data_IF_304306225284
#
_entry.id   IF_304306225284
#
_cell.length_a   1.000
_cell.length_b   1.000
_cell.length_c   1.000
_cell.angle_alpha   90.00
_cell.angle_beta   90.00
_cell.angle_gamma   90.00
#
_symmetry.space_group_name_H-M   'P 1'
#
loop_
_entity.id
_entity.type
_entity.pdbx_description
1 polymer ?
#
# COMPACT_ATOMS: atom_id res chain seq x y z
N UNK A 1 -28.34 -30.78 -36.27
CA UNK A 1 -27.18 -31.10 -34.97
C UNK A 1 -27.84 -30.20 -33.88
N UNK A 2 -27.87 -31.04 -32.78
CA UNK A 2 -28.22 -30.07 -31.97
C UNK A 2 -26.58 -29.52 -30.74
N UNK A 3 -26.55 -28.18 -30.89
CA UNK A 3 -25.49 -27.81 -30.31
C UNK A 3 -25.64 -27.78 -28.38
N UNK A 4 -24.72 -28.72 -28.18
CA UNK A 4 -24.95 -28.85 -27.00
C UNK A 4 -25.11 -27.08 -25.68
N UNK A 5 -25.48 -27.18 -24.93
CA UNK A 5 -25.80 -26.15 -24.24
C UNK A 5 -24.70 -25.63 -23.61
N UNK A 6 -24.00 -24.74 -23.85
CA UNK A 6 -22.94 -24.24 -23.31
C UNK A 6 -22.46 -23.80 -21.73
N UNK A 7 -23.68 -24.20 -21.69
CA UNK A 7 -24.25 -23.63 -19.76
C UNK A 7 -23.95 -25.29 -19.32
N UNK A 8 -24.23 -25.85 -19.71
CA UNK A 8 -24.43 -27.58 -19.41
C UNK A 8 -23.21 -28.06 -19.65
N UNK A 9 -22.21 -28.03 -20.53
CA UNK A 9 -20.82 -28.11 -20.65
C UNK A 9 -19.55 -27.35 -19.69
N UNK A 10 -20.05 -26.09 -19.90
CA UNK A 10 -18.98 -25.53 -18.58
C UNK A 10 -19.47 -25.88 -16.88
N UNK A 11 -20.51 -26.17 -16.90
CA UNK A 11 -21.23 -26.84 -15.25
C UNK A 11 -20.44 -28.63 -15.17
N UNK A 12 -20.13 -29.11 -16.29
CA UNK A 12 -19.74 -29.78 -16.60
C UNK A 12 -18.28 -30.15 -16.36
N UNK A 13 -17.44 -29.30 -16.97
CA UNK A 13 -15.62 -29.01 -16.90
C UNK A 13 -15.82 -28.79 -15.64
N UNK A 14 -16.06 -27.57 -14.43
CA UNK A 14 -16.32 -27.00 -13.50
C UNK A 14 -16.67 -28.61 -12.91
N UNK A 15 -17.20 -29.46 -12.47
CA UNK A 15 -17.67 -30.18 -11.84
C UNK A 15 -16.44 -31.60 -11.72
N UNK A 16 -15.61 -31.71 -12.71
CA UNK A 16 -14.51 -32.67 -13.25
C UNK A 16 -13.23 -31.87 -12.70
N UNK A 17 -13.21 -30.58 -12.80
CA UNK A 17 -12.02 -30.03 -12.58
C UNK A 17 -11.93 -30.19 -10.60
N UNK A 18 -13.22 -29.85 -10.06
CA UNK A 18 -13.19 -29.83 -8.78
C UNK A 18 -12.96 -31.23 -8.31
N UNK A 19 -13.53 -32.34 -8.90
CA UNK A 19 -12.95 -34.03 -8.51
C UNK A 19 -11.57 -33.60 -8.69
N UNK A 20 -10.76 -33.87 -9.90
CA UNK A 20 -9.87 -33.74 -9.87
C UNK A 20 -8.42 -32.98 -8.78
N UNK A 21 -9.22 -32.16 -8.92
CA UNK A 21 -8.27 -31.45 -7.23
C UNK A 21 -8.79 -31.87 -5.68
N UNK A 22 -9.57 -32.57 -6.08
CA UNK A 22 -9.92 -33.29 -4.42
C UNK A 22 -9.28 -34.77 -4.28
N UNK A 23 -8.51 -34.80 -5.46
CA UNK A 23 -8.80 -36.04 -5.37
C UNK A 23 -9.66 -37.07 -5.62
N UNK A 24 -10.76 -36.90 -5.76
CA UNK A 24 -12.36 -37.77 -6.28
C UNK A 24 -11.88 -37.94 -7.98
N UNK A 25 -11.41 -38.73 -8.33
CA UNK A 25 -11.65 -39.03 -9.81
C UNK A 25 -12.85 -39.18 -10.34
N UNK A 26 -13.59 -38.66 -11.15
CA UNK A 26 -15.19 -38.92 -11.94
C UNK A 26 -14.86 -40.46 -12.22
N UNK A 27 -15.60 -41.39 -11.82
CA UNK A 27 -15.87 -42.56 -12.31
C UNK A 27 -16.56 -42.45 -13.78
N UNK A 28 -16.79 -41.65 -14.69
CA UNK A 28 -17.44 -41.81 -15.73
C UNK A 28 -16.92 -41.99 -16.67
N UNK A 29 -16.94 -43.19 -17.53
CA UNK A 29 -16.04 -43.35 -18.52
C UNK A 29 -15.82 -42.08 -19.70
N UNK A 30 -17.10 -41.47 -19.71
CA UNK A 30 -17.28 -40.36 -20.69
C UNK A 30 -16.15 -39.14 -20.05
N UNK A 31 -15.54 -39.22 -19.16
CA UNK A 31 -14.30 -38.61 -18.83
C UNK A 31 -13.17 -38.44 -18.94
N UNK A 32 -13.24 -39.85 -18.90
CA UNK A 32 -11.52 -40.45 -18.98
C UNK A 32 -10.36 -39.96 -19.59
N UNK A 33 -11.20 -39.91 -21.01
CA UNK A 33 -10.39 -39.06 -22.23
C UNK A 33 -9.71 -37.67 -21.91
N UNK A 34 -10.62 -36.65 -21.17
CA UNK A 34 -10.59 -35.57 -20.93
C UNK A 34 -9.52 -35.62 -19.81
N UNK A 35 -9.89 -36.16 -18.57
CA UNK A 35 -9.09 -36.48 -17.71
C UNK A 35 -7.69 -36.72 -18.04
N UNK A 36 -7.55 -37.60 -18.77
CA UNK A 36 -6.00 -38.25 -19.65
C UNK A 36 -5.30 -37.32 -19.73
N UNK A 37 -6.40 -36.25 -20.88
CA UNK A 37 -5.57 -34.95 -21.87
C UNK A 37 -5.22 -33.79 -21.03
N UNK A 38 -5.73 -33.43 -19.47
CA UNK A 38 -5.39 -32.77 -18.79
C UNK A 38 -4.47 -33.36 -18.06
N UNK A 39 -3.68 -33.74 -17.42
CA UNK A 39 -2.78 -34.61 -16.75
C UNK A 39 -1.56 -35.17 -18.07
N UNK A 40 -2.16 -35.22 -19.51
CA UNK A 40 -0.88 -34.82 -20.15
C UNK A 40 -0.41 -33.24 -20.85
N UNK A 41 -0.98 -32.31 -20.89
CA UNK A 41 -0.89 -30.92 -20.69
C UNK A 41 -0.21 -31.07 -19.27
N UNK A 42 -0.62 -31.40 -18.45
CA UNK A 42 -0.12 -30.89 -16.61
C UNK A 42 2.02 -31.52 -16.54
N UNK A 43 1.88 -32.56 -17.23
CA UNK A 43 3.12 -33.40 -17.30
C UNK A 43 4.18 -32.76 -18.30
N UNK A 44 3.75 -32.08 -19.45
CA UNK A 44 4.35 -31.13 -20.36
C UNK A 44 4.55 -29.84 -19.57
N UNK A 45 3.43 -29.32 -19.24
CA UNK A 45 4.32 -28.04 -18.94
C UNK A 45 5.09 -28.51 -17.19
N UNK A 46 4.85 -29.53 -16.31
CA UNK A 46 6.08 -29.77 -15.60
C UNK A 46 7.61 -29.47 -16.57
N UNK A 47 7.79 -28.46 -16.74
CA UNK A 47 9.51 -28.59 -16.53
C UNK A 47 10.50 -28.90 -15.42
N UNK A 48 10.99 -29.67 -15.39
CA UNK A 48 11.98 -29.98 -14.26
C UNK A 48 12.87 -29.19 -14.20
N UNK A 49 12.81 -28.87 -12.79
CA UNK A 49 14.04 -27.70 -12.14
C UNK A 49 15.27 -27.80 -12.94
N UNK A 50 15.52 -26.56 -13.51
CA UNK A 50 16.47 -26.70 -14.31
C UNK A 50 17.82 -27.16 -13.47
N UNK A 51 18.90 -28.01 -14.27
CA UNK A 51 20.32 -28.65 -13.36
C UNK A 51 20.90 -27.10 -12.87
N UNK A 52 21.48 -27.84 -11.41
CA UNK A 52 22.01 -26.58 -10.96
C UNK A 52 23.40 -25.31 -11.59
N UNK A 53 23.92 -26.55 -12.48
CA UNK A 53 25.23 -26.43 -12.76
C UNK A 53 24.31 -24.79 -14.30
N UNK A 54 23.17 -24.98 -14.94
CA UNK A 54 22.58 -23.81 -15.72
C UNK A 54 22.48 -22.75 -15.10
N UNK A 55 21.31 -23.13 -13.68
CA UNK A 55 21.36 -21.84 -12.29
C UNK A 55 22.48 -20.93 -12.68
N UNK A 56 24.18 -21.59 -12.48
CA UNK A 56 25.11 -21.05 -11.82
C UNK A 56 25.68 -20.21 -13.59
N UNK A 57 25.67 -21.47 -14.19
CA UNK A 57 26.04 -20.51 -15.76
C UNK A 57 25.17 -19.20 -16.25
N UNK A 58 23.83 -19.40 -15.83
CA UNK A 58 22.97 -18.02 -16.53
C UNK A 58 23.31 -16.96 -15.42
N UNK A 59 23.60 -17.73 -14.01
CA UNK A 59 23.87 -16.18 -13.23
C UNK A 59 24.99 -15.69 -13.50
N UNK A 60 25.62 -16.54 -13.26
CA UNK A 60 27.79 -16.03 -14.15
C UNK A 60 27.73 -14.96 -15.50
N UNK A 61 26.52 -15.52 -16.20
CA UNK A 61 26.87 -14.67 -17.75
C UNK A 61 25.70 -13.58 -17.55
N UNK A 62 24.77 -13.51 -17.03
CA UNK A 62 23.91 -11.67 -16.54
C UNK A 62 25.23 -11.16 -15.51
N UNK A 63 26.41 -11.50 -14.32
CA UNK A 63 26.96 -11.04 -13.75
C UNK A 63 27.98 -9.94 -14.44
N UNK A 64 28.51 -11.25 -15.51
CA UNK A 64 29.84 -10.73 -16.50
C UNK A 64 29.54 -9.51 -17.08
N UNK A 65 27.64 -9.55 -17.77
CA UNK A 65 27.07 -8.34 -18.72
C UNK A 65 27.24 -7.09 -17.62
N UNK A 66 27.46 -6.84 -16.48
CA UNK A 66 27.33 -5.93 -15.49
C UNK A 66 28.18 -4.73 -16.33
N UNK A 67 27.94 -3.77 -16.89
CA UNK A 67 28.26 -2.64 -17.62
C UNK A 67 29.55 -1.67 -16.38
N UNK A 68 30.68 -1.93 -16.93
CA UNK A 68 31.21 -0.46 -16.00
C UNK A 68 30.75 0.39 -14.81
N UNK A 69 30.76 0.09 -14.02
CA UNK A 69 30.17 1.55 -13.00
C UNK A 69 31.52 2.82 -13.42
N UNK A 70 30.97 3.89 -14.18
CA UNK A 70 31.57 5.15 -14.63
C UNK A 70 31.41 5.43 -12.85
N UNK A 71 33.05 5.40 -12.55
CA UNK A 71 33.53 6.20 -11.48
C UNK A 71 33.57 8.04 -11.46
N UNK A 72 32.42 8.68 -11.14
CA UNK A 72 32.70 10.01 -10.88
C UNK A 72 33.82 10.73 -10.54
N UNK A 73 34.63 10.80 -11.16
CA UNK A 73 35.92 11.55 -10.57
C UNK A 73 35.33 13.34 -10.51
N UNK A 74 35.31 13.43 -9.02
CA UNK A 74 34.72 14.40 -8.39
C UNK A 74 35.55 15.62 -8.45
N UNK A 75 36.17 16.45 -9.36
CA UNK A 75 37.70 17.44 -8.97
C UNK A 75 37.40 18.44 -8.49
N UNK A 76 38.32 18.59 -7.26
CA UNK A 76 38.87 19.73 -6.41
C UNK A 76 38.46 20.75 -7.24
N UNK A 77 37.75 21.90 -7.11
CA UNK A 77 37.80 22.79 -7.62
C UNK A 77 38.89 24.09 -6.59
N UNK A 78 39.75 24.42 -7.01
CA UNK A 78 40.80 25.33 -6.24
C UNK A 78 40.57 26.19 -6.13
N UNK A 79 39.60 27.39 -5.23
CA UNK A 79 39.29 28.89 -5.66
C UNK A 79 40.55 29.48 -4.96
N UNK A 80 40.68 30.69 -5.75
CA UNK A 80 41.97 31.35 -5.45
C UNK A 80 41.41 32.02 -4.61
N UNK A 81 42.23 32.35 -3.27
CA UNK A 81 41.75 33.26 -2.26
C UNK A 81 42.14 34.73 -2.56
N UNK A 82 41.87 35.19 -3.40
CA UNK A 82 41.65 36.83 -3.64
C UNK A 82 41.37 37.65 -2.55
N UNK A 83 41.75 37.93 -1.66
CA UNK A 83 41.43 39.73 -1.47
C UNK A 83 41.51 40.80 -2.15
N UNK A 84 39.99 41.13 -2.16
CA UNK A 84 39.50 42.30 -2.61
C UNK A 84 39.03 43.17 -1.56
N UNK A 85 39.12 44.47 -1.66
CA UNK A 85 38.27 44.95 -0.63
C UNK A 85 36.99 45.35 -1.48
N UNK A 86 36.01 46.08 0.17
CA UNK A 86 34.41 45.87 -0.44
C UNK A 86 33.74 46.63 -1.33
N UNK A 87 33.39 46.27 -2.28
CA UNK A 87 32.16 47.12 -3.20
C UNK A 87 30.85 45.94 -2.38
N UNK A 88 30.29 46.85 -1.68
CA UNK A 88 28.32 46.42 -1.13
C UNK A 88 27.98 46.87 -2.59
N UNK A 89 28.11 45.22 -3.62
CA UNK A 89 26.76 45.43 -4.89
C UNK A 89 25.85 44.35 -4.07
N UNK A 90 24.57 44.91 -3.69
CA UNK A 90 23.68 44.08 -3.25
C UNK A 90 23.09 42.88 -3.85
N UNK A 91 23.96 41.45 -3.51
CA UNK A 91 23.93 40.22 -4.28
C UNK A 91 22.40 39.94 -4.38
N UNK A 92 22.34 39.33 -5.54
CA UNK A 92 21.11 38.33 -6.44
C UNK A 92 21.59 37.12 -5.27
N UNK A 93 21.80 36.73 -4.60
CA UNK A 93 22.11 35.28 -3.86
C UNK A 93 20.86 34.44 -3.22
N UNK A 94 20.04 35.72 -2.79
CA UNK A 94 18.46 35.24 -1.87
C UNK A 94 17.43 34.45 -2.47
N UNK A 95 17.47 34.28 -3.42
CA UNK A 95 16.60 33.08 -3.84
C UNK A 95 16.74 31.75 -3.74
N UNK A 96 18.08 31.31 -4.09
CA UNK A 96 18.97 30.24 -3.74
C UNK A 96 18.94 29.60 -2.69
N UNK A 97 19.17 30.94 -1.45
CA UNK A 97 19.31 30.13 -0.01
C UNK A 97 17.57 29.44 0.36
N UNK A 98 16.83 29.74 -0.01
CA UNK A 98 15.31 30.02 0.56
C UNK A 98 14.59 28.10 -0.02
N UNK A 99 15.13 27.76 -1.28
CA UNK A 99 14.47 26.25 -1.25
C UNK A 99 15.19 25.05 -0.64
N UNK A 100 16.27 24.95 -0.65
CA UNK A 100 16.67 24.02 0.05
C UNK A 100 15.92 23.52 1.37
N UNK A 101 15.52 24.35 2.46
CA UNK A 101 14.58 24.17 3.92
C UNK A 101 13.00 23.44 3.45
N UNK A 102 12.81 24.07 2.45
CA UNK A 102 11.45 23.35 1.64
C UNK A 102 11.44 21.87 1.11
N UNK A 103 12.47 21.59 0.39
CA UNK A 103 12.84 20.26 -0.01
C UNK A 103 13.07 19.19 1.30
N UNK A 104 13.85 19.76 1.93
CA UNK A 104 14.47 18.86 2.88
C UNK A 104 13.20 18.51 4.28
N UNK A 105 12.70 19.60 4.86
CA UNK A 105 11.14 19.57 4.81
C UNK A 105 10.09 18.20 4.70
N UNK A 106 9.88 18.40 3.18
CA UNK A 106 8.93 17.34 2.16
C UNK A 106 9.70 16.63 2.50
N UNK A 107 11.12 15.74 2.08
CA UNK A 107 11.63 14.68 2.50
C UNK A 107 11.75 13.96 3.52
N UNK A 108 11.80 14.85 4.53
CA UNK A 108 11.26 14.23 6.28
C UNK A 108 10.01 13.80 6.20
N UNK A 109 9.00 14.40 5.54
CA UNK A 109 7.91 14.10 5.84
C UNK A 109 7.47 12.70 5.62
N UNK A 110 7.37 12.63 3.96
CA UNK A 110 7.87 11.56 3.15
C UNK A 110 8.44 10.25 4.02
N UNK A 111 9.64 10.39 4.34
CA UNK A 111 10.31 9.56 5.10
C UNK A 111 9.77 9.13 6.36
N UNK A 112 9.36 10.28 7.00
CA UNK A 112 8.61 9.49 8.25
C UNK A 112 7.29 9.30 8.06
N UNK A 113 6.02 9.72 6.44
CA UNK A 113 5.28 8.78 6.35
C UNK A 113 5.41 7.28 6.27
N UNK A 114 6.80 7.04 5.01
CA UNK A 114 6.80 5.69 4.80
C UNK A 114 6.72 5.01 5.58
N UNK A 115 8.08 5.53 6.66
CA UNK A 115 8.23 4.58 7.86
C UNK A 115 7.44 4.18 9.40
N UNK A 116 6.71 5.27 9.23
CA UNK A 116 4.95 5.05 10.04
C UNK A 116 3.84 4.28 9.24
N UNK A 117 3.97 4.35 7.75
CA UNK A 117 2.98 3.39 7.04
C UNK A 117 3.78 1.92 7.10
N UNK A 118 5.02 1.88 6.91
CA UNK A 118 4.90 0.39 6.30
C UNK A 118 5.37 -0.28 8.23
N UNK A 119 5.67 0.20 9.20
CA UNK A 119 5.73 -0.59 10.59
C UNK A 119 4.02 -0.62 10.38
N UNK A 120 3.33 -0.13 10.76
CA UNK A 120 1.78 -0.03 11.15
C UNK A 120 1.21 -0.88 10.28
N UNK A 121 1.42 -0.66 8.99
CA UNK A 121 0.93 -2.01 7.83
C UNK A 121 1.54 -2.95 7.80
N UNK A 122 2.82 -3.48 8.86
CA UNK A 122 3.41 -4.66 8.92
C UNK A 122 2.67 -5.39 10.19
N UNK A 123 2.41 -4.71 11.14
CA UNK A 123 2.04 -5.10 12.30
C UNK A 123 0.09 -5.39 11.90
N UNK A 124 -0.24 -4.80 10.94
CA UNK A 124 -1.59 -4.92 10.72
C UNK A 124 -1.96 -5.95 9.72
N UNK A 125 -0.56 -6.51 8.91
CA UNK A 125 -0.73 -7.74 7.93
C UNK A 125 -0.68 -8.92 9.42
N UNK A 126 0.25 -9.00 10.72
CA UNK A 126 0.00 -10.15 11.33
C UNK A 126 -1.51 -9.94 12.22
N UNK A 127 -1.80 -8.93 12.19
CA UNK A 127 -3.47 -8.75 12.98
C UNK A 127 -4.08 -9.66 12.05
N UNK A 128 -4.18 -9.37 10.90
CA UNK A 128 -5.29 -10.23 9.46
C UNK A 128 -4.58 -11.91 9.58
N UNK A 129 -3.65 -12.40 9.99
CA UNK A 129 -3.25 -13.44 9.93
C UNK A 129 -4.19 -14.00 10.95
N UNK A 130 -3.64 -13.14 12.62
CA UNK A 130 -4.81 -14.20 13.60
C UNK A 130 -6.11 -13.90 13.08
N UNK A 131 -6.76 -12.87 12.68
CA UNK A 131 -8.49 -12.96 12.41
C UNK A 131 -7.95 -14.10 11.58
N UNK A 132 -7.78 -14.42 10.46
CA UNK A 132 -7.78 -15.45 9.51
C UNK A 132 -7.37 -16.67 10.24
N UNK A 133 -6.97 -16.93 11.09
CA UNK A 133 -6.91 -18.01 12.03
C UNK A 133 -7.81 -18.19 13.22
N UNK A 134 -8.43 -16.96 13.54
CA UNK A 134 -9.84 -17.17 14.45
C UNK A 134 -10.82 -17.15 13.54
N UNK A 135 -11.35 -17.09 12.31
CA UNK A 135 -12.29 -17.25 11.46
C UNK A 135 -11.85 -18.91 11.04
N UNK A 136 -11.17 -19.56 11.18
CA UNK A 136 -10.75 -20.70 10.32
C UNK A 136 -10.85 -21.54 11.68
N UNK A 137 -10.83 -21.03 13.31
CA UNK A 137 -11.11 -21.88 14.12
C UNK A 137 -12.72 -22.18 14.73
N UNK A 138 -13.35 -20.77 14.28
CA UNK A 138 -14.54 -21.00 14.32
C UNK A 138 -15.44 -21.21 13.29
N UNK A 139 -14.73 -22.19 11.76
CA UNK A 139 -15.24 -22.52 10.59
C UNK A 139 -15.52 -24.41 10.63
N UNK A 140 -16.83 -25.04 10.44
CA UNK A 140 -17.47 -26.19 10.55
C UNK A 140 -16.44 -26.97 10.06
N UNK A 141 -15.93 -28.14 10.84
CA UNK A 141 -14.98 -28.99 10.89
C UNK A 141 -14.83 -29.35 9.32
N UNK A 142 -16.20 -30.00 8.38
CA UNK A 142 -15.32 -29.76 6.74
C UNK A 142 -15.36 -28.97 6.33
N UNK A 143 -14.94 -27.78 6.61
CA UNK A 143 -14.13 -26.76 5.54
C UNK A 143 -12.84 -26.59 5.61
N UNK A 144 -12.54 -27.45 6.97
CA UNK A 144 -10.90 -27.33 7.65
C UNK A 144 -9.85 -27.98 6.56
N UNK A 145 -8.77 -26.96 6.03
CA UNK A 145 -7.99 -27.54 5.61
C UNK A 145 -8.07 -27.37 3.50
N UNK A 146 -9.35 -26.69 3.62
CA UNK A 146 -9.59 -26.10 2.12
C UNK A 146 -8.71 -24.79 2.00
N UNK A 147 -8.50 -25.06 0.43
CA UNK A 147 -7.64 -23.48 -0.32
C UNK A 147 -8.32 -22.48 0.02
N UNK A 148 -8.06 -21.21 0.31
CA UNK A 148 -8.49 -20.04 -0.01
C UNK A 148 -8.16 -19.62 -1.27
N UNK A 149 -8.86 -18.14 -1.97
CA UNK A 149 -8.73 -17.74 -3.29
C UNK A 149 -7.52 -17.28 -3.34
N UNK A 150 -6.78 -17.03 -1.95
CA UNK A 150 -4.73 -16.91 -1.83
C UNK A 150 -3.95 -18.10 -2.25
N UNK A 151 -4.50 -19.25 -2.59
CA UNK A 151 -4.08 -20.69 -1.85
C UNK A 151 -3.06 -21.00 -0.86
N UNK A 152 -3.66 -20.08 0.35
CA UNK A 152 -3.50 -20.49 1.81
C UNK A 152 -4.43 -21.69 2.18
N UNK A 153 -4.08 -22.39 2.64
CA UNK A 153 -4.77 -23.47 3.22
C UNK A 153 -5.17 -23.16 4.82
N UNK A 154 -6.40 -23.16 4.83
CA UNK A 154 -7.10 -22.39 5.95
C UNK A 154 -6.65 -22.67 7.27
N UNK A 155 -6.51 -22.53 8.23
CA UNK A 155 -5.90 -22.56 9.85
C UNK A 155 -4.42 -23.45 9.70
N UNK A 156 -3.42 -23.33 8.77
CA UNK A 156 -1.86 -23.61 8.99
C UNK A 156 -1.38 -22.40 8.92
N UNK A 157 -0.69 -22.14 10.05
CA UNK A 157 0.40 -21.16 10.33
C UNK A 157 1.84 -21.45 9.16
N UNK A 158 1.68 -20.73 8.21
CA UNK A 158 3.30 -21.07 7.99
C UNK A 158 4.09 -19.31 7.90
N UNK A 159 5.03 -19.89 8.39
CA UNK A 159 6.04 -18.23 9.10
C UNK A 159 6.30 -17.92 7.19
N UNK A 160 6.39 -18.14 6.54
CA UNK A 160 6.61 -17.42 4.99
C UNK A 160 4.90 -16.88 4.89
N UNK A 161 3.99 -17.05 4.58
CA UNK A 161 2.76 -16.91 4.46
C UNK A 161 2.77 -15.54 5.37
N UNK A 162 3.16 -15.62 6.77
CA UNK A 162 2.72 -14.37 7.67
C UNK A 162 3.69 -13.54 7.43
N UNK A 163 5.21 -13.87 7.03
CA UNK A 163 6.08 -12.69 6.70
C UNK A 163 5.72 -11.81 5.33
N UNK A 164 5.47 -12.84 4.81
CA UNK A 164 4.88 -12.33 3.22
C UNK A 164 3.88 -11.12 2.99
N UNK A 165 2.85 -11.95 3.98
CA UNK A 165 1.74 -11.45 4.18
C UNK A 165 2.12 -9.78 4.98
N UNK A 166 2.75 -9.92 6.21
CA UNK A 166 3.19 -8.65 6.79
C UNK A 166 4.03 -7.98 6.27
N UNK A 167 4.83 -8.61 5.46
CA UNK A 167 5.99 -7.13 4.34
C UNK A 167 4.79 -6.51 3.27
N UNK A 168 4.02 -7.33 2.55
CA UNK A 168 2.70 -6.62 2.06
C UNK A 168 1.75 -5.71 2.31
N UNK A 169 1.22 -6.14 3.33
CA UNK A 169 0.74 -4.95 4.15
C UNK A 169 1.63 -3.65 4.47
N UNK A 170 2.92 -4.02 5.03
CA UNK A 170 3.55 -3.02 5.28
C UNK A 170 3.94 -2.05 3.83
N UNK A 171 3.91 -2.62 3.07
CA UNK A 171 4.21 -1.85 1.55
C UNK A 171 2.71 -0.95 1.03
N UNK A 172 1.81 -1.54 1.71
CA UNK A 172 0.41 -0.92 1.62
C UNK A 172 -0.07 0.15 2.44
N UNK A 173 0.42 0.25 3.71
CA UNK A 173 0.98 1.00 4.61
C UNK A 173 1.71 1.83 4.73
N UNK A 174 2.86 2.01 4.05
CA UNK A 174 3.50 2.99 3.11
C UNK A 174 2.47 3.87 2.94
N UNK A 175 1.50 3.78 1.53
CA UNK A 175 0.88 5.05 1.00
C UNK A 175 -0.49 4.81 1.85
N UNK A 176 -0.77 4.65 3.41
CA UNK A 176 -1.11 5.06 4.19
C UNK A 176 -1.10 5.83 5.30
N UNK A 177 0.29 5.74 5.19
CA UNK A 177 1.60 6.69 6.23
C UNK A 177 1.62 7.91 5.51
N UNK A 178 1.83 7.87 4.19
CA UNK A 178 2.02 9.18 3.57
C UNK A 178 0.63 9.74 3.54
N UNK A 179 -0.67 9.27 3.04
CA UNK A 179 -1.94 9.49 3.23
C UNK A 179 -2.09 10.43 4.54
N UNK A 180 -1.68 9.71 5.62
CA UNK A 180 -2.19 10.38 7.22
C UNK A 180 -1.17 11.92 7.03
N UNK A 181 0.33 11.73 6.71
CA UNK A 181 0.61 13.13 6.28
C UNK A 181 0.37 14.24 5.55
N UNK A 182 -0.09 13.68 4.97
CA UNK A 182 -1.14 14.67 3.71
C UNK A 182 -2.17 15.14 4.57
N UNK A 183 -3.00 13.86 5.60
CA UNK A 183 -4.17 14.85 6.21
C UNK A 183 -4.32 15.24 7.25
N UNK A 184 -2.87 14.87 8.01
CA UNK A 184 -3.06 14.98 9.01
C UNK A 184 -3.42 16.73 9.96
N UNK A 185 -3.58 17.55 9.12
CA UNK A 185 -3.51 19.13 9.33
C UNK A 185 -5.29 18.96 9.55
N UNK A 186 -6.04 17.93 9.29
CA UNK A 186 -7.51 18.18 9.20
C UNK A 186 -8.01 17.51 10.30
N UNK A 187 -7.19 16.68 10.71
CA UNK A 187 -7.55 15.29 11.96
C UNK A 187 -7.85 16.39 13.36
N UNK A 188 -8.20 15.45 14.51
CA UNK A 188 -8.34 16.80 15.44
C UNK A 188 -6.94 16.20 15.78
N UNK A 189 -7.07 17.46 16.87
CA UNK A 189 -5.30 17.59 17.51
C UNK A 189 -5.29 16.89 18.57
N UNK A 190 -6.16 16.19 19.41
CA UNK A 190 -5.83 15.25 20.33
C UNK A 190 -5.58 13.71 19.94
N UNK A 191 -4.27 13.45 20.27
CA UNK A 191 -3.49 12.14 19.82
C UNK A 191 -4.30 10.73 19.57
N UNK A 192 -5.69 10.45 20.44
CA UNK A 192 -6.10 9.48 20.47
C UNK A 192 -7.45 9.69 19.47
N UNK A 193 -7.93 10.95 19.69
CA UNK A 193 -9.38 10.95 18.51
C UNK A 193 -8.34 11.03 17.11
N UNK A 194 -7.43 11.56 16.90
CA UNK A 194 -7.00 11.55 15.81
C UNK A 194 -6.65 10.31 14.90
N UNK A 195 -5.97 9.37 16.04
CA UNK A 195 -5.80 7.42 15.69
C UNK A 195 -7.24 7.44 15.50
N UNK A 196 -7.88 7.23 16.13
CA UNK A 196 -9.56 6.94 16.13
C UNK A 196 -10.17 7.22 14.52
N UNK A 197 -10.36 8.73 14.66
CA UNK A 197 -10.62 9.59 13.49
C UNK A 197 -10.17 9.06 12.40
N UNK A 198 -8.69 8.66 11.98
CA UNK A 198 -7.88 8.56 10.82
C UNK A 198 -7.93 6.88 10.73
N UNK A 199 -7.87 6.18 11.61
CA UNK A 199 -8.60 4.49 11.28
C UNK A 199 -10.04 4.47 10.95
N UNK A 200 -10.95 5.33 11.37
CA UNK A 200 -12.12 5.35 11.47
C UNK A 200 -12.53 6.06 9.59
N UNK A 201 -11.41 7.21 9.42
CA UNK A 201 -11.28 7.44 7.31
C UNK A 201 -10.67 6.17 6.68
N UNK A 202 -9.97 5.82 7.13
CA UNK A 202 -9.28 4.25 6.20
C UNK A 202 -10.13 3.22 6.48
N UNK A 203 -10.98 3.21 7.18
CA UNK A 203 -12.09 2.52 6.86
C UNK A 203 -13.23 2.68 6.15
N UNK A 204 -13.89 3.71 6.42
CA UNK A 204 -14.51 4.50 5.98
C UNK A 204 -14.67 4.74 4.19
N UNK A 205 -13.05 4.91 3.63
CA UNK A 205 -12.83 5.06 2.85
C UNK A 205 -12.44 3.74 1.86
N UNK A 206 -11.63 3.29 2.60
CA UNK A 206 -11.03 1.35 1.33
C UNK A 206 -11.48 0.51 2.07
N UNK A 207 -12.97 0.03 2.90
CA UNK A 207 -13.57 -0.93 3.86
C UNK A 207 -13.96 -1.52 2.57
N UNK A 208 -14.73 -1.38 1.88
CA UNK A 208 -15.27 -1.91 0.66
C UNK A 208 -13.97 -2.82 -0.53
N UNK A 209 -12.90 -1.65 -0.26
CA UNK A 209 -11.81 -2.93 -0.85
C UNK A 209 -11.64 -4.49 -0.61
N UNK A 210 -11.69 -4.48 1.14
CA UNK A 210 -11.56 -5.34 1.52
C UNK A 210 -12.84 -6.24 1.84
N UNK A 211 -13.94 -5.84 2.16
CA UNK A 211 -14.88 -6.69 2.75
C UNK A 211 -15.66 -6.45 0.85
N UNK A 212 -15.10 -7.26 0.48
CA UNK A 212 -16.39 -7.84 -0.49
C UNK A 212 -17.42 -8.57 -0.43
N UNK A 213 -18.48 -7.79 -1.02
CA UNK A 213 -19.75 -9.29 -0.97
C UNK A 213 -20.26 -9.88 -1.62
N UNK A 214 -19.08 -9.94 -2.84
CA UNK A 214 -18.94 -11.50 -3.43
C UNK A 214 -18.06 -12.40 -3.39
N UNK A 215 -17.33 -12.02 -2.19
CA UNK A 215 -16.18 -13.27 -1.99
C UNK A 215 -16.49 -14.21 -0.77
N UNK A 216 -16.69 -15.11 -1.40
CA UNK A 216 -17.03 -16.59 -0.52
C UNK A 216 -16.52 -16.59 1.11
N UNK A 217 -15.51 -15.97 0.92
CA UNK A 217 -14.62 -16.19 2.18
C UNK A 217 -15.12 -15.87 3.17
N UNK A 218 -16.10 -15.04 3.46
CA UNK A 218 -16.58 -13.77 4.18
C UNK A 218 -17.92 -15.04 5.00
N UNK A 219 -18.41 -16.03 3.67
CA UNK A 219 -19.54 -17.16 4.31
C UNK A 219 -19.10 -18.50 4.65
N UNK A 220 -17.91 -18.86 4.17
CA UNK A 220 -17.48 -20.03 4.15
C UNK A 220 -16.85 -19.94 5.69
N UNK A 221 -15.81 -19.28 5.83
CA UNK A 221 -15.03 -19.30 7.34
C UNK A 221 -15.90 -18.37 8.32
N UNK A 222 -16.69 -19.61 8.97
CA UNK A 222 -16.98 -18.44 10.64
C UNK A 222 -18.59 -17.56 10.21
N UNK A 223 -18.94 -17.17 11.35
CA UNK A 223 -19.92 -16.28 11.29
C UNK A 223 -19.16 -14.96 10.67
N UNK A 224 -20.39 -14.34 9.67
CA UNK A 224 -19.76 -13.21 8.65
C UNK A 224 -20.02 -12.29 9.61
N UNK A 225 -20.68 -11.33 10.63
CA UNK A 225 -20.18 -10.52 11.72
C UNK A 225 -19.19 -10.35 12.16
N UNK A 226 -18.59 -11.87 12.30
CA UNK A 226 -17.33 -11.91 13.21
C UNK A 226 -15.96 -11.23 12.21
N UNK A 227 -16.19 -12.00 10.94
CA UNK A 227 -15.10 -11.86 9.79
C UNK A 227 -15.35 -10.06 9.77
N UNK A 228 -16.33 -9.68 8.81
CA UNK A 228 -16.28 -7.79 9.43
C UNK A 228 -15.81 -6.95 10.13
N UNK A 229 -15.99 -7.74 11.49
CA UNK A 229 -15.88 -6.86 12.63
C UNK A 229 -13.93 -7.06 12.94
N UNK A 230 -13.57 -8.01 12.54
CA UNK A 230 -11.98 -8.75 13.30
C UNK A 230 -11.19 -7.84 11.62
N UNK A 231 -11.85 -7.87 10.29
CA UNK A 231 -11.09 -6.81 9.24
C UNK A 231 -11.42 -5.60 9.26
N UNK A 232 -12.74 -4.95 9.59
CA UNK A 232 -12.89 -3.43 10.34
C UNK A 232 -11.64 -2.85 11.17
N UNK A 233 -11.79 -3.82 12.26
CA UNK A 233 -10.29 -3.51 13.29
C UNK A 233 -8.84 -3.56 12.62
N UNK A 234 -8.18 -4.44 11.76
CA UNK A 234 -7.20 -4.07 11.14
C UNK A 234 -6.81 -2.53 10.31
N UNK A 235 -8.39 -1.69 10.05
CA UNK A 235 -8.25 -0.72 9.75
C UNK A 235 -7.80 0.53 10.96
N UNK A 236 -8.46 0.36 11.75
CA UNK A 236 -8.28 1.01 12.59
C UNK A 236 -7.12 0.54 13.81
N UNK A 237 -6.58 -0.32 13.81
CA UNK A 237 -5.04 -1.01 14.41
C UNK A 237 -3.80 0.00 13.25
N UNK A 238 -4.37 -0.40 12.07
CA UNK A 238 -3.01 0.67 11.09
C UNK A 238 -3.58 2.05 11.86
N UNK A 239 -4.60 2.53 11.29
CA UNK A 239 -4.62 4.03 11.71
C UNK A 239 -3.92 4.20 12.57
N UNK A 240 -4.37 3.60 13.73
CA UNK A 240 -3.55 4.39 15.35
C UNK A 240 -2.05 3.88 15.29
N UNK A 241 -1.72 2.92 14.68
CA UNK A 241 0.23 2.82 14.28
C UNK A 241 0.83 3.58 13.87
N UNK A 242 -0.51 3.99 12.69
CA UNK A 242 0.23 5.06 11.33
C UNK A 242 0.39 6.34 12.50
N UNK A 243 -0.67 6.66 13.14
CA UNK A 243 -0.92 8.18 13.99
C UNK A 243 0.39 7.57 15.03
N UNK A 244 0.11 6.98 15.81
CA UNK A 244 1.31 7.07 17.03
C UNK A 244 2.61 7.13 16.52
N UNK A 245 2.95 6.28 15.35
CA UNK A 245 4.44 6.37 15.01
C UNK A 245 4.96 7.50 13.98
N UNK A 246 4.15 8.02 13.37
CA UNK A 246 4.11 8.98 13.15
C UNK A 246 4.54 10.37 13.61
N UNK A 247 3.41 10.50 15.02
CA UNK A 247 3.89 11.78 15.93
C UNK A 247 4.87 10.90 16.83
N UNK A 248 5.06 10.28 16.79
CA UNK A 248 6.35 10.04 17.67
C UNK A 248 7.67 10.30 17.38
N UNK A 249 8.04 9.39 15.75
CA UNK A 249 9.24 9.68 14.98
C UNK A 249 9.11 11.56 14.68
N UNK A 250 8.00 12.18 14.34
CA UNK A 250 7.88 13.40 14.43
C UNK A 250 8.51 14.27 15.35
N UNK A 251 8.42 14.07 16.98
CA UNK A 251 9.16 14.17 17.85
C UNK A 251 10.66 13.82 18.01
N UNK A 252 11.34 12.83 17.16
CA UNK A 252 12.13 11.91 17.39
C UNK A 252 13.49 12.70 16.38
N UNK A 253 12.74 12.75 15.28
CA UNK A 253 13.72 13.43 13.89
C UNK A 253 13.61 15.25 14.27
N UNK A 254 14.69 15.66 14.61
CA UNK A 254 14.49 16.66 14.26
C UNK A 254 14.57 17.59 12.82
N UNK A 255 14.10 18.82 12.75
CA UNK A 255 13.90 19.65 11.57
C UNK A 255 15.47 20.04 10.95
N UNK A 256 16.06 19.54 9.63
CA UNK A 256 17.32 20.03 9.86
C UNK A 256 17.14 21.31 9.33
N UNK A 257 18.31 21.97 10.92
CA UNK A 257 18.31 23.22 10.37
C UNK A 257 20.05 23.70 10.50
N UNK A 258 20.07 25.01 10.04
CA UNK A 258 21.37 25.03 9.38
C UNK A 258 22.28 25.77 10.87
N UNK A 259 22.65 24.54 12.38
CA UNK A 259 23.10 25.35 12.95
C UNK A 259 24.26 24.32 12.80
N UNK A 260 25.77 24.52 12.42
CA UNK A 260 26.80 24.27 11.95
C UNK A 260 27.49 23.26 13.13
N UNK A 261 27.37 23.22 14.26
CA UNK A 261 27.41 22.51 15.62
C UNK A 261 27.03 20.88 15.43
N UNK A 262 26.22 20.46 14.55
CA UNK A 262 25.66 19.50 14.35
C UNK A 262 25.47 18.40 13.46
N UNK A 263 26.59 19.00 12.45
CA UNK A 263 26.43 19.11 11.10
C UNK A 263 26.43 16.94 10.69
N UNK A 264 27.14 16.46 11.30
CA UNK A 264 27.16 15.41 11.10
C UNK A 264 25.94 14.34 11.47
N UNK A 265 25.05 15.03 12.40
CA UNK A 265 23.82 14.46 13.29
C UNK A 265 23.01 14.51 12.05
N UNK A 266 22.98 15.51 11.68
CA UNK A 266 21.96 15.71 10.60
C UNK A 266 22.60 14.88 8.99
N UNK A 267 23.68 14.74 8.71
CA UNK A 267 24.19 14.10 7.43
C UNK A 267 23.80 12.51 7.85
N UNK A 268 23.74 11.96 8.65
CA UNK A 268 23.88 10.84 9.75
C UNK A 268 21.92 10.39 9.49
N UNK A 269 20.85 11.33 9.91
CA UNK A 269 19.55 11.23 9.81
C UNK A 269 19.08 11.37 8.56
N UNK A 270 19.54 11.92 7.55
CA UNK A 270 19.10 12.57 6.27
C UNK A 270 20.02 10.81 5.49
N UNK A 271 20.69 10.33 5.82
CA UNK A 271 21.39 8.94 5.05
C UNK A 271 20.48 8.40 5.86
N UNK A 272 20.08 7.77 6.34
CA UNK A 272 19.21 7.01 7.24
C UNK A 272 17.47 7.35 6.28
N UNK A 273 17.02 7.86 6.56
CA UNK A 273 15.74 8.86 5.58
C UNK A 273 15.52 8.70 3.92
N UNK A 274 17.22 8.56 3.71
CA UNK A 274 16.82 8.03 2.29
C UNK A 274 16.16 7.17 1.56
N UNK A 275 16.22 6.06 2.43
CA UNK A 275 15.85 4.72 1.73
C UNK A 275 14.24 4.74 1.69
N UNK A 276 13.55 5.45 2.82
CA UNK A 276 12.64 5.54 3.21
C UNK A 276 11.78 6.62 2.39
N UNK A 277 12.45 7.68 1.71
CA UNK A 277 12.27 8.38 0.64
C UNK A 277 12.02 7.92 -0.15
N UNK A 278 12.59 7.57 -0.84
CA UNK A 278 13.41 6.28 -2.07
C UNK A 278 11.89 5.43 -2.09
N UNK A 279 11.43 4.64 -1.05
CA UNK A 279 10.53 3.89 -0.59
C UNK A 279 8.99 4.57 -1.22
N UNK A 280 8.96 5.78 -0.17
CA UNK A 280 8.10 6.30 -0.46
C UNK A 280 7.67 7.57 -1.83
N UNK A 281 8.45 7.91 -2.89
CA UNK A 281 8.67 8.40 -3.59
C UNK A 281 7.93 7.46 -4.62
N UNK A 282 9.01 6.27 -4.52
CA UNK A 282 8.38 5.00 -5.54
C UNK A 282 6.90 4.40 -5.17
N UNK A 283 6.16 4.33 -4.44
CA UNK A 283 5.18 4.07 -4.06
C UNK A 283 4.20 4.86 -4.33
N UNK A 284 4.39 6.27 -4.33
CA UNK A 284 3.47 7.38 -4.93
C UNK A 284 3.53 7.29 -6.73
N UNK A 285 4.72 7.14 -7.09
CA UNK A 285 4.82 7.01 -8.30
C UNK A 285 4.36 5.23 -9.21
N UNK A 286 4.09 4.56 -8.32
CA UNK A 286 3.57 3.35 -9.10
C UNK A 286 2.03 3.59 -8.48
N UNK A 287 1.52 3.82 -7.40
CA UNK A 287 0.07 4.07 -7.08
C UNK A 287 -0.76 4.82 -8.47
N UNK A 288 -0.40 5.74 -8.48
CA UNK A 288 -0.75 6.78 -9.81
C UNK A 288 -0.78 6.55 -10.79
N UNK A 289 -0.60 5.56 -11.49
CA UNK A 289 -1.02 5.15 -12.70
C UNK A 289 -2.04 3.87 -12.55
N UNK A 290 -2.13 3.08 -11.85
CA UNK A 290 -2.80 2.31 -11.22
C UNK A 290 -4.14 2.52 -10.82
N UNK A 291 -4.23 3.74 -10.26
CA UNK A 291 -5.59 4.01 -9.68
C UNK A 291 -6.37 4.72 -10.89
N UNK A 292 -5.29 5.66 -11.77
CA UNK A 292 -5.86 6.48 -12.76
C UNK A 292 -6.26 5.29 -14.03
N UNK A 293 -6.05 3.99 -13.88
CA UNK A 293 -6.23 3.08 -14.95
C UNK A 293 -7.75 2.36 -14.71
N UNK A 294 -8.39 2.41 -13.88
CA UNK A 294 -9.94 1.80 -13.15
C UNK A 294 -10.56 3.26 -12.94
N UNK A 295 -12.13 2.78 -13.36
CA UNK A 295 -13.00 3.84 -12.99
C UNK A 295 -13.22 4.69 -11.70
N UNK A 296 -13.32 3.57 -10.86
CA UNK A 296 -12.55 3.79 -9.15
C UNK A 296 -11.66 4.87 -8.74
N UNK A 297 -10.76 4.09 -9.13
CA UNK A 297 -9.70 4.56 -8.82
C UNK A 297 -9.61 6.21 -9.62
N UNK A 298 -9.82 6.67 -10.62
CA UNK A 298 -10.56 7.65 -11.41
C UNK A 298 -11.02 8.77 -10.45
N UNK A 299 -12.44 8.10 -10.06
CA UNK A 299 -13.49 8.93 -9.15
C UNK A 299 -12.51 8.89 -7.61
N UNK A 300 -12.21 8.17 -7.34
CA UNK A 300 -11.33 8.67 -6.20
C UNK A 300 -9.76 9.25 -5.82
N UNK A 301 -9.29 9.91 -6.94
CA UNK A 301 -8.43 10.64 -7.43
C UNK A 301 -8.84 12.38 -7.89
N UNK A 302 -10.07 12.31 -8.40
CA UNK A 302 -10.92 13.78 -8.78
C UNK A 302 -10.71 14.29 -7.46
N UNK A 303 -11.50 13.87 -6.05
CA UNK A 303 -11.14 14.91 -5.50
C UNK A 303 -9.92 15.63 -5.05
N UNK A 304 -8.42 14.24 -4.76
CA UNK A 304 -7.46 14.22 -4.61
C UNK A 304 -6.58 15.94 -5.60
N UNK A 305 -7.11 15.32 -7.19
CA UNK A 305 -6.13 16.43 -7.64
C UNK A 305 -7.41 17.47 -7.49
N UNK A 306 -8.29 17.73 -7.40
CA UNK A 306 -9.32 19.07 -7.19
C UNK A 306 -8.45 19.87 -6.30
N UNK A 307 -8.14 18.86 -5.20
CA UNK A 307 -7.80 19.41 -3.89
C UNK A 307 -5.82 19.87 -3.92
N UNK A 308 -5.39 19.26 -4.56
CA UNK A 308 -3.78 19.54 -5.35
C UNK A 308 -3.67 20.87 -5.78
N UNK A 309 -4.26 21.43 -7.28
CA UNK A 309 -5.05 22.44 -7.55
C UNK A 309 -5.67 22.78 -7.33
N UNK A 310 -6.50 23.15 -6.33
CA UNK A 310 -6.81 23.79 -5.10
C UNK A 310 -5.93 24.55 -4.58
N UNK A 311 -4.85 23.74 -3.62
CA UNK A 311 -3.94 23.93 -2.47
C UNK A 311 -2.93 25.03 -3.56
N UNK A 312 -2.62 24.70 -4.95
CA UNK A 312 -1.98 25.38 -5.47
C UNK A 312 -2.32 26.78 -5.97
N UNK A 313 -3.31 27.01 -6.47
CA UNK A 313 -4.36 27.80 -6.67
C UNK A 313 -4.55 29.22 -5.39
N UNK A 314 -4.95 28.31 -3.76
CA UNK A 314 -5.22 29.21 -2.87
C UNK A 314 -3.56 29.60 -2.32
N UNK A 315 -2.62 29.09 -2.76
CA UNK A 315 -1.19 29.66 -2.60
C UNK A 315 -1.10 31.20 -3.56
N UNK A 316 -1.55 30.41 -4.45
CA UNK A 316 -1.71 31.65 -5.32
C UNK A 316 -2.90 33.34 -5.20
N UNK A 317 -4.10 32.99 -4.53
CA UNK A 317 -5.02 33.68 -3.65
C UNK A 317 -4.51 34.23 -2.24
N UNK A 318 -3.52 33.16 -1.73
CA UNK A 318 -3.00 33.70 -0.21
C UNK A 318 -2.20 35.15 -1.00
N UNK A 319 -1.87 35.63 -1.68
CA UNK A 319 -1.09 37.07 -2.19
C UNK A 319 -2.61 37.67 -2.33
N UNK A 320 -3.42 37.70 -2.89
CA UNK A 320 -4.85 38.52 -2.60
C UNK A 320 -5.55 38.09 -1.63
N UNK A 321 -5.52 39.29 -0.23
CA UNK A 321 -5.77 39.33 0.97
C UNK A 321 -7.14 39.51 1.23
N UNK A 322 -8.28 38.72 0.29
CA UNK A 322 -8.77 38.91 0.24
C UNK A 322 -10.70 37.42 0.73
N UNK A 323 -9.52 36.75 1.90
CA UNK A 323 -10.61 35.51 2.33
C UNK A 323 -9.78 34.71 3.37
N UNK A 324 -10.12 35.01 4.20
CA UNK A 324 -9.17 34.27 5.06
C UNK A 324 -10.27 33.21 6.41
N UNK A 325 -11.96 33.87 6.24
CA UNK A 325 -13.23 33.44 6.80
C UNK A 325 -13.92 31.90 5.84
N UNK A 326 -13.25 32.21 4.49
CA UNK A 326 -14.20 30.92 3.93
C UNK A 326 -13.48 29.75 3.46
N UNK A 327 -12.09 29.88 3.74
CA UNK A 327 -10.96 28.69 3.60
C UNK A 327 -11.30 27.65 4.44
N UNK A 328 -12.00 27.20 5.69
CA UNK A 328 -11.72 26.69 6.55
C UNK A 328 -12.83 25.83 6.21
N UNK A 329 -13.65 26.39 5.49
CA UNK A 329 -15.01 25.77 4.85
C UNK A 329 -15.08 24.46 3.84
N UNK A 330 -14.37 24.80 2.89
CA UNK A 330 -14.01 24.75 1.49
C UNK A 330 -13.04 23.44 1.84
N UNK A 331 -12.21 23.56 2.47
CA UNK A 331 -11.06 22.53 2.65
C UNK A 331 -11.91 21.18 3.71
N UNK A 332 -12.91 21.47 4.47
CA UNK A 332 -13.34 20.80 5.12
C UNK A 332 -14.89 19.69 4.12
N UNK A 333 -14.95 20.60 3.45
CA UNK A 333 -16.03 20.09 2.38
C UNK A 333 -15.64 18.88 0.95
N UNK A 334 -14.24 19.55 0.68
CA UNK A 334 -13.25 18.44 -0.08
C UNK A 334 -12.98 17.25 0.14
N UNK A 335 -13.09 17.12 1.66
CA UNK A 335 -12.59 15.90 2.29
C UNK A 335 -13.73 14.75 2.53
N UNK A 336 -14.68 15.38 3.34
CA UNK A 336 -15.97 15.04 3.52
C UNK A 336 -16.23 14.33 2.17
N UNK A 337 -16.76 14.52 0.90
CA UNK A 337 -16.82 14.29 -0.73
C UNK A 337 -16.43 12.90 -0.60
N UNK A 338 -14.98 12.73 -0.75
CA UNK A 338 -14.31 11.12 -0.73
C UNK A 338 -14.62 10.07 0.06
N UNK A 339 -14.62 10.82 1.57
CA UNK A 339 -15.17 10.15 2.79
C UNK A 339 -16.49 9.70 2.68
N UNK A 340 -17.38 10.52 2.54
CA UNK A 340 -18.58 10.04 2.66
C UNK A 340 -18.90 8.79 1.07
N UNK A 341 -18.47 9.17 0.18
CA UNK A 341 -18.50 7.90 -1.26
C UNK A 341 -18.12 7.13 -0.61
N UNK A 342 -16.91 6.45 0.14
CA UNK A 342 -16.05 5.82 0.50
C UNK A 342 -17.19 4.61 1.58
N UNK A 343 -17.70 5.44 2.35
CA UNK A 343 -18.16 5.20 3.79
C UNK A 343 -20.07 4.10 3.39
N UNK A 344 -20.11 4.87 2.26
CA UNK A 344 -21.32 4.71 1.68
C UNK A 344 -21.45 3.33 0.96
N UNK A 345 -20.05 3.06 0.14
CA UNK A 345 -19.75 2.13 -0.50
C UNK A 345 -19.25 0.49 0.55
N UNK A 346 -18.74 1.11 1.71
CA UNK A 346 -18.41 0.19 2.61
C UNK A 346 -19.37 -0.09 3.39
N UNK A 347 -20.35 1.16 3.99
CA UNK A 347 -21.57 0.22 4.71
C UNK A 347 -22.45 -0.47 3.88
N UNK A 348 -22.50 -0.86 2.52
CA UNK A 348 -23.45 -1.30 1.32
C UNK A 348 -22.53 -2.25 1.22
N UNK A 349 -21.51 -2.47 1.47
CA UNK A 349 -20.74 -4.11 1.44
C UNK A 349 -20.91 -4.41 2.49
N UNK A 350 -21.12 -4.27 3.67
CA UNK A 350 -21.03 -4.67 5.23
C UNK A 350 -22.97 -5.28 5.16
N UNK A 351 -23.50 -4.24 4.90
CA UNK A 351 -24.88 -4.84 5.03
C UNK A 351 -25.06 -6.00 3.74
N UNK A 352 -24.50 -6.07 2.60
CA UNK A 352 -25.06 -7.41 1.64
C UNK A 352 -23.75 -8.10 2.51
N UNK A 353 -23.18 -8.53 2.98
CA UNK A 353 -22.42 -9.86 3.64
C UNK A 353 -23.15 -10.30 5.11
N UNK A 354 -23.34 -9.04 5.43
CA UNK A 354 -24.09 -9.11 6.58
C UNK A 354 -25.59 -9.83 7.05
N UNK A 355 -26.65 -9.33 5.35
CA UNK A 355 -27.82 -9.92 4.89
C UNK A 355 -27.59 -11.39 4.12
N UNK A 356 -27.01 -12.40 3.98
CA UNK A 356 -26.50 -12.90 2.90
C UNK A 356 -26.00 -14.07 3.90
#
# INVERSE_FOLDING_TARGET
MNVPDEHHEASRLSRIWDGLIAGTASSREEDAALVADILRVERLTRVPAPPPDLKTRMWSGLMRQASPVVAVVVTPVNVPNGHHPERMIPTRSTFRARKTPILLAACRLIAIGAMAGFAAGFMTGLWVRIAMSLAGMLTVDRNRGLLTENDAVVGQFTLGGTVFLAMFAGMIGVAGGLLYVAIRAWLPRNGWLRAFAYGALLLGVFGFIVMDPDNPDYRLFGPPWFNVFTFSLAYLICGAGISFVTDRLDRWIPVPGLHAARRWRSIAWIAALTPFTVIGVFAILLALPNLAATPAGRIMLLPLVLFVVWQASSRWFSNLDLRQRGKSLIRNVSLLAPCAVGLFLTLRSVFEILAG
#
